data_IF_896691891695
#
_entry.id   IF_896691891695
#
_cell.length_a   1.000
_cell.length_b   1.000
_cell.length_c   1.000
_cell.angle_alpha   90.00
_cell.angle_beta   90.00
_cell.angle_gamma   90.00
#
_symmetry.space_group_name_H-M   'P 1'
#
loop_
_entity.id
_entity.type
_entity.pdbx_description
1 polymer ?
#
# COMPACT_ATOMS: atom_id res chain seq x y z
N UNK A 1 -12.13 22.92 -14.98
CA UNK A 1 -10.98 23.61 -14.08
C UNK A 1 -11.05 22.78 -12.94
N UNK A 2 -10.05 21.88 -12.79
CA UNK A 2 -9.65 20.93 -11.80
C UNK A 2 -9.36 21.76 -10.44
N UNK A 3 -10.26 20.75 -9.63
CA UNK A 3 -10.29 21.33 -8.12
C UNK A 3 -9.35 20.95 -7.44
N UNK A 4 -8.11 21.71 -6.36
CA UNK A 4 -7.44 21.45 -6.20
C UNK A 4 -7.52 20.75 -4.53
N UNK A 5 -7.32 19.58 -4.15
CA UNK A 5 -7.58 18.90 -2.97
C UNK A 5 -6.70 18.99 -1.60
N UNK A 6 -7.22 19.44 -0.71
CA UNK A 6 -6.57 19.77 0.80
C UNK A 6 -6.99 19.85 1.73
N UNK A 7 -6.96 18.12 1.61
CA UNK A 7 -7.37 17.09 2.37
C UNK A 7 -6.59 15.99 2.49
N UNK A 8 -6.91 15.19 4.12
CA UNK A 8 -5.89 14.17 4.54
C UNK A 8 -5.79 12.82 3.73
N UNK A 9 -5.78 12.98 2.54
CA UNK A 9 -6.23 11.53 1.59
C UNK A 9 -8.29 11.56 1.09
N UNK A 10 -7.97 11.59 -0.54
CA UNK A 10 -7.02 11.31 -1.27
C UNK A 10 -6.20 12.68 -1.64
N UNK A 11 -5.12 12.58 -2.29
CA UNK A 11 -4.38 13.87 -2.41
C UNK A 11 -4.26 13.90 -4.46
N UNK A 12 -3.98 15.15 -4.79
CA UNK A 12 -3.37 15.40 -6.19
C UNK A 12 -2.04 14.69 -6.31
N UNK A 13 -2.12 13.91 -7.27
CA UNK A 13 -0.69 13.14 -7.28
C UNK A 13 0.52 13.80 -8.67
N UNK A 14 1.45 13.49 -8.54
CA UNK A 14 2.49 14.57 -9.56
C UNK A 14 1.85 13.77 -11.34
N UNK A 15 2.01 14.38 -12.54
CA UNK A 15 1.65 14.05 -13.67
C UNK A 15 2.39 12.88 -13.84
N UNK A 16 3.56 12.59 -14.06
CA UNK A 16 3.83 11.54 -14.16
C UNK A 16 3.62 9.69 -13.65
N UNK A 17 3.22 10.33 -12.86
CA UNK A 17 2.09 8.75 -11.80
C UNK A 17 0.79 8.89 -12.79
N UNK A 18 -0.26 10.04 -13.13
CA UNK A 18 -1.36 10.20 -14.04
C UNK A 18 -0.94 9.09 -15.15
N UNK A 19 0.34 9.78 -15.82
CA UNK A 19 0.61 9.31 -17.30
C UNK A 19 0.98 7.96 -17.03
N UNK A 20 1.71 7.01 -15.73
CA UNK A 20 1.93 5.58 -15.71
C UNK A 20 0.22 5.10 -15.90
N UNK A 21 -0.61 5.30 -14.88
CA UNK A 21 -2.05 4.70 -14.69
C UNK A 21 -2.62 5.18 -16.16
N UNK A 22 -2.35 5.54 -16.95
CA UNK A 22 -2.96 5.59 -18.40
C UNK A 22 -2.55 4.65 -19.27
N UNK A 23 -1.43 4.00 -19.04
CA UNK A 23 -0.31 2.57 -19.75
C UNK A 23 -1.76 1.90 -19.63
N UNK A 24 -1.70 0.86 -20.77
CA UNK A 24 -1.96 -0.35 -21.33
C UNK A 24 -1.66 -1.13 -19.91
N UNK A 25 -2.93 -2.37 -19.39
CA UNK A 25 -2.44 -3.16 -18.60
C UNK A 25 -1.25 -4.40 -18.94
N UNK A 26 -0.34 -4.35 -18.06
CA UNK A 26 0.46 -6.05 -18.13
C UNK A 26 -0.40 -7.28 -17.84
N UNK A 27 0.04 -8.14 -18.71
CA UNK A 27 -0.46 -9.44 -17.78
C UNK A 27 0.23 -9.61 -16.13
N UNK A 28 -0.55 -9.78 -15.49
CA UNK A 28 -0.09 -10.76 -14.06
C UNK A 28 0.80 -11.62 -14.09
N UNK A 29 0.81 -12.65 -15.12
CA UNK A 29 1.66 -13.85 -14.46
C UNK A 29 3.19 -13.86 -15.39
N UNK A 30 3.26 -12.25 -16.52
CA UNK A 30 4.00 -12.26 -16.81
C UNK A 30 5.78 -12.13 -16.39
N UNK A 31 6.86 -11.89 -16.46
CA UNK A 31 8.11 -11.59 -16.23
C UNK A 31 8.00 -10.20 -15.79
N UNK A 32 7.43 -9.18 -16.95
CA UNK A 32 6.92 -7.78 -16.28
C UNK A 32 6.57 -7.51 -15.36
N UNK A 33 5.78 -8.27 -15.04
CA UNK A 33 4.87 -7.73 -13.96
C UNK A 33 5.46 -8.30 -12.66
N UNK A 34 5.98 -9.47 -12.57
CA UNK A 34 7.14 -10.19 -11.38
C UNK A 34 7.87 -8.93 -11.23
N UNK A 35 8.73 -8.48 -12.44
CA UNK A 35 10.20 -7.73 -12.15
C UNK A 35 9.41 -6.52 -11.41
N UNK A 36 8.21 -5.64 -11.94
CA UNK A 36 7.56 -4.47 -11.53
C UNK A 36 6.99 -4.72 -9.81
N UNK A 37 6.83 -5.61 -9.59
CA UNK A 37 6.40 -6.52 -8.47
C UNK A 37 7.96 -6.58 -7.31
N UNK A 38 8.54 -6.82 -7.61
CA UNK A 38 10.01 -6.66 -7.13
C UNK A 38 11.08 -5.25 -7.27
N UNK A 39 10.89 -4.31 -7.85
CA UNK A 39 11.25 -3.34 -7.76
C UNK A 39 10.61 -2.50 -7.07
N UNK A 40 9.07 -2.69 -7.11
CA UNK A 40 8.59 -1.96 -5.46
C UNK A 40 8.76 -1.91 -4.37
N UNK A 41 8.80 -3.83 -3.94
CA UNK A 41 9.63 -3.92 -2.71
C UNK A 41 10.76 -3.56 -2.52
N UNK A 42 11.27 -3.86 -2.98
CA UNK A 42 12.96 -3.44 -2.96
C UNK A 42 13.23 -1.98 -2.39
N UNK A 43 12.21 -0.90 -3.43
CA UNK A 43 11.90 0.42 -3.05
C UNK A 43 11.61 0.77 -1.70
N UNK A 44 10.40 -0.04 -1.45
CA UNK A 44 10.06 -0.10 -0.37
C UNK A 44 10.63 -0.39 1.17
N UNK A 45 11.54 -1.44 0.61
CA UNK A 45 12.46 -1.42 2.00
C UNK A 45 13.61 -0.82 2.18
N UNK A 46 14.15 0.00 1.40
CA UNK A 46 14.60 1.19 1.39
C UNK A 46 14.14 2.56 1.88
N UNK A 47 13.20 2.29 1.48
CA UNK A 47 12.03 3.71 2.50
C UNK A 47 12.12 3.35 3.71
N UNK A 48 11.76 2.01 4.28
CA UNK A 48 11.19 1.88 5.64
C UNK A 48 12.64 1.07 6.07
N UNK A 49 13.72 1.36 6.23
CA UNK A 49 14.53 0.63 6.64
C UNK A 49 15.11 -1.01 6.84
N UNK A 50 14.37 -1.28 5.97
CA UNK A 50 13.97 -2.54 6.65
C UNK A 50 14.77 -3.76 5.45
N UNK A 51 15.16 -5.08 6.17
CA UNK A 51 15.79 -6.19 5.50
C UNK A 51 14.20 -7.00 5.02
N UNK A 52 13.25 -7.17 5.68
CA UNK A 52 12.32 -8.10 5.77
C UNK A 52 11.19 -7.81 4.53
N UNK A 53 11.16 -9.44 4.45
CA UNK A 53 9.69 -9.23 3.24
C UNK A 53 8.66 -8.39 3.44
N UNK A 54 8.51 -7.56 2.02
CA UNK A 54 7.63 -6.63 1.86
C UNK A 54 6.14 -7.33 1.16
N UNK A 55 4.95 -7.35 2.13
CA UNK A 55 3.85 -7.99 1.67
C UNK A 55 2.85 -6.54 0.40
N UNK A 56 2.59 -6.49 0.01
CA UNK A 56 2.09 -6.04 -1.04
C UNK A 56 0.36 -6.34 -1.15
N UNK A 57 -0.67 -5.63 -0.86
CA UNK A 57 -1.95 -5.69 -1.48
C UNK A 57 -2.68 -5.34 -2.19
N UNK A 58 -3.93 -5.68 -2.96
CA UNK A 58 -4.78 -4.92 -3.42
C UNK A 58 -5.81 -4.23 -3.04
N UNK A 59 -5.40 -3.70 -1.81
CA UNK A 59 -6.64 -2.96 -0.44
C UNK A 59 -5.80 -1.94 -0.04
N UNK A 60 -7.18 -1.35 0.69
CA UNK A 60 -6.97 -0.17 1.41
C UNK A 60 -5.71 -0.46 2.20
N UNK A 61 -5.57 0.49 3.20
CA UNK A 61 -4.65 0.56 4.78
C UNK A 61 -5.31 -0.43 5.36
N UNK A 62 -6.37 -0.44 5.71
CA UNK A 62 -7.69 -0.91 6.34
C UNK A 62 -7.44 -2.22 6.45
N UNK A 63 -6.96 -2.90 5.17
CA UNK A 63 -7.20 -4.34 4.53
C UNK A 63 -5.66 -5.01 5.24
N UNK A 64 -4.45 -4.07 5.06
CA UNK A 64 -3.42 -4.97 5.86
C UNK A 64 -3.61 -4.42 6.98
N UNK A 65 -3.92 -3.54 8.04
CA UNK A 65 -4.25 -3.40 9.26
C UNK A 65 -5.63 -5.15 9.63
N UNK A 66 -6.19 -5.07 9.03
CA UNK A 66 -6.99 -6.66 9.96
C UNK A 66 -5.50 -7.63 8.97
N UNK A 67 -4.86 -7.66 7.99
CA UNK A 67 -4.18 -8.75 8.03
C UNK A 67 -3.25 -8.99 9.01
N UNK A 68 -2.80 -7.90 9.07
CA UNK A 68 -2.01 -7.74 10.47
C UNK A 68 -2.50 -8.47 11.76
N UNK A 69 -3.77 -8.11 11.95
CA UNK A 69 -4.49 -8.75 13.63
C UNK A 69 -4.78 -10.21 12.84
N UNK A 70 -5.00 -11.01 11.97
CA UNK A 70 -5.37 -12.41 12.04
C UNK A 70 -4.42 -12.89 11.66
N UNK A 71 -3.63 -12.73 10.70
CA UNK A 71 -2.12 -13.60 10.28
C UNK A 71 -1.04 -13.68 11.47
N UNK A 72 -0.97 -12.51 12.25
CA UNK A 72 0.20 -12.34 13.67
C UNK A 72 -0.42 -12.20 14.86
N UNK A 73 -1.58 -12.90 15.27
CA UNK A 73 -2.07 -12.94 16.24
C UNK A 73 -2.84 -14.67 16.00
N UNK A 74 -2.16 -15.36 17.15
CA UNK A 74 -2.55 -16.61 17.61
C UNK A 74 -3.70 -16.87 18.09
N UNK A 75 -4.11 -16.35 19.05
CA UNK A 75 -4.78 -16.33 19.88
C UNK A 75 -5.98 -15.20 20.48
N UNK A 76 -4.98 -13.92 21.19
CA UNK A 76 -5.98 -13.14 21.66
C UNK A 76 -4.51 -11.63 21.36
N UNK A 77 -5.16 -10.75 21.37
CA UNK A 77 -3.78 -9.05 21.35
C UNK A 77 -4.54 -8.48 22.06
N UNK A 78 -3.78 -7.68 22.84
CA UNK A 78 -4.13 -6.07 23.58
C UNK A 78 -3.40 -5.52 22.50
N UNK A 79 -5.10 -4.93 22.00
CA UNK A 79 -4.55 -3.32 20.90
C UNK A 79 -5.17 -2.23 21.81
N UNK A 80 -4.18 -1.37 22.26
CA UNK A 80 -4.33 0.05 22.16
C UNK A 80 -4.74 1.04 21.49
N UNK A 81 -6.09 1.41 21.32
CA UNK A 81 -6.77 2.29 20.51
C UNK A 81 -6.56 3.80 21.18
N UNK A 82 -5.96 4.48 20.03
CA UNK A 82 -5.66 6.27 20.72
C UNK A 82 -6.06 6.99 19.38
N UNK A 83 -7.27 7.92 19.18
CA UNK A 83 -8.02 8.59 18.25
C UNK A 83 -8.81 7.43 17.00
N UNK A 84 -9.37 8.48 16.19
CA UNK A 84 -10.37 7.85 14.97
C UNK A 84 -9.88 6.74 14.41
N UNK A 85 -8.22 6.31 13.79
CA UNK A 85 -7.72 5.23 13.26
C UNK A 85 -7.81 4.31 13.99
N UNK A 86 -8.03 4.33 15.31
CA UNK A 86 -7.76 2.84 16.23
C UNK A 86 -9.19 2.41 16.76
N UNK A 87 -10.42 3.50 16.46
CA UNK A 87 -11.32 2.76 16.75
C UNK A 87 -12.27 2.54 15.91
N UNK A 88 -11.27 2.34 14.78
CA UNK A 88 -11.92 1.88 13.58
C UNK A 88 -12.74 -0.10 13.80
#
# INVERSE_FOLDING_TARGET
MHKKLFIPGPVDVAEDVLQKMATPMIGHRTKEASKLQRDISEKLMKLFYTKNQIILSTTSGSGLMEAAIRCCTRRRAAVFAVGAFGKR
#
